data_IF_487672819987
#
_entry.id   IF_487672819987
#
_cell.length_a   1.000
_cell.length_b   1.000
_cell.length_c   1.000
_cell.angle_alpha   90.00
_cell.angle_beta   90.00
_cell.angle_gamma   90.00
#
_symmetry.space_group_name_H-M   'P 1'
#
loop_
_entity.id
_entity.type
_entity.pdbx_description
1 polymer ?
#
# COMPACT_ATOMS: atom_id res chain seq x y z
N UNK A 1 4.96 -4.04 -3.75
CA UNK A 1 6.06 -4.57 -5.04
C UNK A 1 5.70 -5.51 -5.96
N UNK A 2 5.98 -5.21 -7.18
CA UNK A 2 5.11 -5.87 -8.26
C UNK A 2 4.52 -4.67 -9.42
N UNK A 3 4.51 -3.43 -9.40
CA UNK A 3 3.44 -2.87 -10.20
C UNK A 3 4.59 -2.54 -11.06
N UNK A 4 3.73 -2.42 -12.46
CA UNK A 4 3.90 -2.63 -13.30
C UNK A 4 4.64 -0.77 -13.87
N UNK A 5 6.30 -0.82 -14.58
CA UNK A 5 6.35 0.62 -14.85
C UNK A 5 5.29 1.61 -15.45
N UNK A 6 4.46 0.84 -16.12
CA UNK A 6 3.49 1.44 -17.06
C UNK A 6 2.61 2.30 -16.40
N UNK A 7 2.20 1.95 -15.08
CA UNK A 7 1.03 2.50 -14.59
C UNK A 7 1.77 3.79 -13.62
N UNK A 8 0.98 4.88 -14.00
CA UNK A 8 1.50 6.16 -13.31
C UNK A 8 1.24 6.06 -11.68
N UNK A 9 2.03 6.32 -10.99
CA UNK A 9 1.62 6.77 -9.56
C UNK A 9 2.04 7.87 -8.41
N UNK A 10 1.73 8.73 -8.09
CA UNK A 10 2.34 10.03 -7.45
C UNK A 10 2.34 9.80 -6.03
N UNK A 11 3.53 10.23 -5.30
CA UNK A 11 3.10 10.49 -3.65
C UNK A 11 2.15 11.36 -3.59
N UNK A 12 1.58 11.00 -2.71
CA UNK A 12 0.33 11.81 -2.02
C UNK A 12 -1.22 10.77 -2.29
N UNK A 13 -0.88 9.30 -3.30
CA UNK A 13 -1.44 8.65 -3.39
C UNK A 13 -2.14 7.53 -2.14
N UNK A 14 -3.41 7.54 -2.06
CA UNK A 14 -3.58 6.77 -1.24
C UNK A 14 -4.01 5.08 -1.68
N UNK A 15 -3.85 4.29 -1.05
CA UNK A 15 -3.28 2.60 -0.97
C UNK A 15 -4.60 2.02 -0.11
N UNK A 16 -5.16 1.21 -0.77
CA UNK A 16 -6.16 0.44 -0.52
C UNK A 16 -6.14 -0.81 -0.28
N UNK A 17 -6.21 -1.99 0.98
CA UNK A 17 -6.32 -3.72 0.19
C UNK A 17 -7.40 -4.04 -0.76
N UNK A 18 -7.05 -4.71 -1.74
CA UNK A 18 -7.80 -4.99 -3.23
C UNK A 18 -8.97 -6.18 -2.69
N UNK A 19 -9.02 -6.77 -1.62
CA UNK A 19 -9.56 -7.86 -1.08
C UNK A 19 -8.94 -9.62 -2.05
N UNK A 20 -7.97 -9.50 -2.83
CA UNK A 20 -6.78 -10.48 -3.55
C UNK A 20 -6.23 -11.46 -2.53
N UNK A 21 -6.61 -12.27 -2.72
CA UNK A 21 -6.28 -13.72 -1.55
C UNK A 21 -6.65 -14.27 -0.82
N UNK A 22 -8.03 -13.33 -0.04
CA UNK A 22 -8.78 -14.15 0.87
C UNK A 22 -8.77 -13.50 2.18
N UNK A 23 -7.84 -12.74 2.45
CA UNK A 23 -7.41 -12.62 3.92
C UNK A 23 -7.84 -10.97 4.51
N UNK A 24 -8.03 -10.39 3.79
CA UNK A 24 -8.16 -9.22 4.07
C UNK A 24 -9.70 -8.72 3.03
N UNK A 25 -10.36 -7.88 3.67
CA UNK A 25 -11.40 -7.39 3.11
C UNK A 25 -10.74 -6.31 2.35
N UNK A 26 -11.52 -5.86 1.41
CA UNK A 26 -11.33 -4.80 0.00
C UNK A 26 -11.74 -3.45 0.60
N UNK A 27 -10.74 -2.13 0.68
CA UNK A 27 -10.83 -1.02 0.94
C UNK A 27 -10.63 -0.62 2.06
N UNK A 28 -9.99 -1.06 2.61
CA UNK A 28 -8.84 -1.07 4.21
C UNK A 28 -7.65 -0.39 3.76
N UNK A 29 -7.59 1.03 4.49
CA UNK A 29 -6.63 1.79 4.02
C UNK A 29 -5.21 1.48 4.92
N UNK A 30 -4.05 1.39 3.75
CA UNK A 30 -2.94 0.64 4.56
C UNK A 30 -2.03 2.45 4.72
N UNK A 31 -2.14 3.26 3.80
CA UNK A 31 -1.21 4.30 3.68
C UNK A 31 -1.28 5.32 2.57
N UNK A 32 -0.42 6.20 3.06
CA UNK A 32 -0.28 7.33 1.35
C UNK A 32 1.18 6.78 0.61
N UNK A 33 1.56 7.13 -1.12
CA UNK A 33 2.68 6.91 -0.98
C UNK A 33 3.57 7.92 -0.75
N UNK A 34 4.53 7.51 -0.19
CA UNK A 34 5.60 8.63 0.26
C UNK A 34 6.87 8.74 -0.86
N UNK A 35 7.11 7.85 -2.14
CA UNK A 35 8.17 7.38 -2.66
C UNK A 35 8.02 6.56 -3.87
N UNK A 36 7.76 6.79 -4.87
CA UNK A 36 8.42 5.93 -6.41
C UNK A 36 9.33 5.91 -6.44
N UNK A 37 9.90 4.56 -6.43
CA UNK A 37 11.10 4.61 -7.08
C UNK A 37 11.29 3.82 -8.31
N UNK A 38 11.83 4.05 -9.63
CA UNK A 38 12.26 3.40 -11.07
C UNK A 38 13.25 3.73 -11.26
N UNK A 39 13.61 2.07 -11.60
CA UNK A 39 15.08 1.55 -11.81
C UNK A 39 14.70 1.69 -13.62
N UNK A 40 15.72 2.35 -14.80
CA UNK A 40 15.53 2.58 -15.65
C UNK A 40 15.44 1.09 -16.40
N UNK A 41 16.36 0.17 -15.97
CA UNK A 41 16.49 -1.61 -16.38
C UNK A 41 15.35 -2.56 -15.56
N UNK A 42 14.30 -1.98 -14.65
CA UNK A 42 13.72 -2.58 -13.85
C UNK A 42 11.91 -2.86 -15.12
N UNK A 43 11.69 -3.84 -14.76
CA UNK A 43 10.30 -3.89 -14.98
C UNK A 43 9.11 -3.29 -14.44
N UNK A 44 9.27 -3.27 -12.92
CA UNK A 44 8.22 -2.90 -11.77
C UNK A 44 9.08 -1.62 -11.25
N UNK A 45 7.90 -0.70 -10.78
CA UNK A 45 8.46 0.20 -9.74
C UNK A 45 8.18 -0.42 -8.02
N UNK A 46 9.18 0.44 -7.03
CA UNK A 46 8.93 0.05 -5.92
C UNK A 46 8.11 1.15 -5.44
N UNK A 47 7.37 1.16 -4.27
CA UNK A 47 6.41 1.85 -3.98
C UNK A 47 6.75 2.16 -2.52
N UNK A 48 7.36 3.06 -1.76
CA UNK A 48 7.45 3.39 -0.66
C UNK A 48 6.05 4.20 0.10
N UNK A 49 5.68 3.70 1.54
CA UNK A 49 4.07 4.20 2.07
C UNK A 49 4.62 4.45 3.13
N UNK A 50 3.97 5.78 3.59
CA UNK A 50 3.81 6.06 4.83
C UNK A 50 2.32 5.23 5.32
N UNK A 51 2.67 4.81 6.65
CA UNK A 51 1.31 3.66 7.07
C UNK A 51 0.02 5.17 7.31
N UNK A 52 -0.62 4.98 7.03
CA UNK A 52 -2.24 5.74 7.93
C UNK A 52 -2.32 5.90 9.85
N UNK A 53 -2.47 4.61 10.02
CA UNK A 53 -2.46 4.84 11.47
C UNK A 53 -1.08 5.18 12.24
N UNK A 54 -1.00 5.74 13.35
CA UNK A 54 -0.13 6.04 14.38
C UNK A 54 -0.03 4.91 15.52
N UNK A 55 0.78 4.25 15.14
CA UNK A 55 0.73 3.08 16.04
C UNK A 55 1.32 3.24 17.18
N UNK A 56 1.74 4.69 17.61
CA UNK A 56 1.71 5.19 19.21
C UNK A 56 0.33 5.22 19.75
N UNK A 57 -0.27 5.44 19.39
CA UNK A 57 -1.96 5.58 19.67
C UNK A 57 -2.86 4.54 19.65
N UNK A 58 -2.55 3.58 19.58
CA UNK A 58 -3.67 2.28 19.43
C UNK A 58 -4.09 1.91 20.57
N UNK A 59 -5.59 2.45 20.62
CA UNK A 59 -6.12 1.66 21.23
C UNK A 59 -7.12 0.29 21.32
N UNK A 60 -7.60 -0.29 19.85
CA UNK A 60 -8.18 -1.16 19.57
C UNK A 60 -7.34 -1.47 18.70
N UNK A 61 -7.70 -3.05 17.99
CA UNK A 61 -6.85 -3.34 16.74
C UNK A 61 -8.66 -5.01 16.80
N UNK A 62 -8.32 -4.43 15.21
CA UNK A 62 -9.47 -5.52 14.71
C UNK A 62 -8.75 -6.85 13.93
N UNK A 63 -8.69 -8.06 14.42
CA UNK A 63 -8.22 -9.36 13.89
C UNK A 63 -9.38 -10.05 13.17
N UNK A 64 -8.98 -10.31 11.74
CA UNK A 64 -9.63 -10.73 10.90
C UNK A 64 -9.64 -12.37 10.88
N UNK A 65 -10.13 -13.02 11.05
CA UNK A 65 -10.68 -14.44 11.52
C UNK A 65 -10.60 -15.26 9.47
N UNK A 66 -9.86 -15.85 9.31
CA UNK A 66 -10.73 -16.59 7.90
C UNK A 66 -10.30 -18.34 8.31
#
# INVERSE_FOLDING_TARGET
>A
KFVPNSVKIKAGDQVLSSGLGGIFPKGLVIGTVSKVIKKKQDLFQEIILSPSPDFSKLEEVLIFIS
#
